data_IF_398190626346
#
_entry.id   IF_398190626346
#
_cell.length_a   1.000
_cell.length_b   1.000
_cell.length_c   1.000
_cell.angle_alpha   90.00
_cell.angle_beta   90.00
_cell.angle_gamma   90.00
#
_symmetry.space_group_name_H-M   'P 1'
#
loop_
_entity.id
_entity.type
_entity.pdbx_description
1 polymer ?
#
# COMPACT_ATOMS: atom_id res chain seq x y z
N UNK A 1 -13.88 8.13 -20.50
CA UNK A 1 -13.73 8.04 -19.33
C UNK A 1 -13.70 8.41 -18.41
N UNK A 2 -14.32 7.84 -17.05
CA UNK A 2 -14.65 7.79 -15.78
C UNK A 2 -13.38 9.09 -15.08
N UNK A 3 -13.66 10.69 -15.18
CA UNK A 3 -12.46 11.06 -14.22
C UNK A 3 -12.72 10.69 -12.71
N UNK A 4 -11.16 10.96 -12.13
CA UNK A 4 -10.98 11.32 -10.40
C UNK A 4 -11.31 13.09 -10.06
N UNK A 5 -12.77 12.99 -9.94
CA UNK A 5 -13.45 13.97 -9.71
C UNK A 5 -12.67 15.22 -8.66
N UNK A 6 -12.63 16.51 -9.18
CA UNK A 6 -12.38 17.73 -8.44
C UNK A 6 -13.44 17.68 -6.78
N UNK A 7 -14.81 17.34 -7.16
CA UNK A 7 -15.68 17.51 -6.13
C UNK A 7 -15.12 16.10 -4.81
N UNK A 8 -14.93 15.14 -5.80
CA UNK A 8 -14.06 14.31 -4.65
C UNK A 8 -12.85 14.66 -3.48
N UNK A 9 -12.24 15.12 -4.27
CA UNK A 9 -10.81 16.05 -3.68
C UNK A 9 -11.59 17.37 -2.93
N UNK A 10 -12.37 17.73 -2.83
CA UNK A 10 -13.02 18.67 -2.37
C UNK A 10 -13.60 18.54 -0.45
N UNK A 11 -14.22 16.64 -0.89
CA UNK A 11 -14.81 16.57 -0.01
C UNK A 11 -13.70 15.87 1.21
N UNK A 12 -12.43 15.73 0.32
CA UNK A 12 -11.26 14.99 1.48
C UNK A 12 -10.11 16.45 1.82
N UNK A 13 -10.39 17.46 1.21
CA UNK A 13 -9.91 18.50 1.49
C UNK A 13 -8.15 18.92 1.77
N UNK A 14 -8.04 17.71 0.61
CA UNK A 14 -6.40 18.36 0.25
C UNK A 14 -5.52 16.51 0.61
N UNK A 15 -6.79 15.57 1.14
CA UNK A 15 -6.42 14.05 0.94
C UNK A 15 -6.93 13.74 0.02
N UNK A 16 -6.39 12.92 -0.43
CA UNK A 16 -6.66 12.44 -1.88
C UNK A 16 -6.01 10.68 -1.26
N UNK A 17 -7.67 10.16 -1.04
CA UNK A 17 -7.30 8.29 -0.58
C UNK A 17 -6.48 8.11 -1.35
N UNK A 18 -6.72 7.77 -2.51
CA UNK A 18 -5.98 7.09 -3.58
C UNK A 18 -4.46 7.60 -3.36
N UNK A 19 -4.09 8.95 -3.63
CA UNK A 19 -2.79 9.09 -3.64
C UNK A 19 -2.09 8.83 -2.10
N UNK A 20 -2.67 9.12 -1.09
CA UNK A 20 -2.48 8.51 0.24
C UNK A 20 -1.63 6.87 -0.22
N UNK A 21 -2.90 5.96 -0.33
CA UNK A 21 -2.95 4.58 -0.76
C UNK A 21 -1.41 3.96 -1.36
N UNK A 22 -1.78 4.90 -2.58
CA UNK A 22 -0.35 4.56 -3.58
C UNK A 22 1.01 5.22 -2.85
N UNK A 23 1.13 6.52 -2.29
CA UNK A 23 2.14 6.52 -1.76
C UNK A 23 2.71 5.97 -0.36
N UNK A 24 1.70 5.78 0.38
CA UNK A 24 1.64 4.66 1.67
C UNK A 24 2.71 3.44 1.13
N UNK A 25 2.02 2.98 0.40
CA UNK A 25 2.91 1.95 -0.33
C UNK A 25 3.77 1.61 -1.28
N UNK A 26 4.21 2.44 -2.08
CA UNK A 26 5.69 2.70 -2.55
C UNK A 26 6.59 2.96 -1.30
N UNK A 27 6.36 3.60 -0.84
CA UNK A 27 7.31 4.07 0.31
C UNK A 27 7.42 2.72 1.38
N UNK A 28 6.23 1.54 1.35
CA UNK A 28 6.40 0.50 2.15
C UNK A 28 7.76 -0.30 1.45
N UNK A 29 7.93 -0.14 -0.32
CA UNK A 29 9.44 -1.03 -1.05
C UNK A 29 10.70 -0.50 -0.07
N UNK A 30 10.83 0.79 0.10
CA UNK A 30 12.05 1.21 0.63
C UNK A 30 12.11 0.86 2.33
N UNK A 31 10.97 0.68 2.83
CA UNK A 31 10.92 0.44 4.37
C UNK A 31 10.90 -0.62 4.44
N UNK A 32 10.17 -1.59 3.97
CA UNK A 32 10.69 -3.36 4.04
C UNK A 32 11.59 -3.59 3.57
N UNK A 33 12.66 -2.96 2.91
CA UNK A 33 13.57 -3.41 2.43
C UNK A 33 14.97 -2.59 3.51
N UNK A 34 14.46 -1.75 4.38
CA UNK A 34 15.45 -1.19 5.23
C UNK A 34 15.03 -1.93 6.64
N UNK A 35 14.16 -2.37 6.86
CA UNK A 35 13.39 -3.10 7.74
C UNK A 35 14.13 -4.96 7.70
N UNK A 36 14.19 -4.88 6.37
CA UNK A 36 15.35 -6.46 6.17
C UNK A 36 16.82 -6.18 6.38
N UNK A 37 17.32 -5.18 5.95
CA UNK A 37 18.78 -4.74 6.66
C UNK A 37 19.06 -4.69 7.89
N UNK A 38 17.74 -4.22 8.91
CA UNK A 38 18.47 -4.15 10.07
C UNK A 38 17.77 -5.25 11.60
N UNK A 39 17.29 -5.93 10.65
CA UNK A 39 16.72 -7.70 11.28
C UNK A 39 17.97 -8.39 11.47
N UNK A 40 18.15 -8.69 13.09
CA UNK A 40 19.06 -9.97 12.95
C UNK A 40 18.37 -11.38 12.87
N UNK A 41 16.68 -11.34 12.51
CA UNK A 41 16.52 -12.87 12.42
C UNK A 41 16.40 -12.90 11.20
N UNK A 42 16.64 -14.37 10.86
CA UNK A 42 16.63 -14.74 9.11
C UNK A 42 15.49 -14.65 8.64
N UNK A 43 14.53 -15.46 9.52
CA UNK A 43 13.19 -15.57 9.02
C UNK A 43 12.48 -14.21 8.90
N UNK A 44 12.75 -13.03 9.54
CA UNK A 44 12.24 -11.71 9.56
C UNK A 44 12.51 -11.35 8.07
N UNK A 45 13.75 -11.41 7.88
CA UNK A 45 14.62 -11.08 6.99
C UNK A 45 14.14 -11.31 5.70
N UNK A 46 13.97 -13.01 5.51
CA UNK A 46 13.40 -13.53 3.93
C UNK A 46 11.89 -12.93 4.27
N UNK A 47 11.19 -12.68 5.03
CA UNK A 47 9.72 -12.46 4.78
C UNK A 47 9.52 -10.86 4.38
N UNK A 48 10.81 -9.89 4.67
CA UNK A 48 10.74 -8.53 4.27
C UNK A 48 11.31 -8.50 2.86
N UNK A 49 11.92 -9.28 2.45
CA UNK A 49 12.41 -9.54 1.10
C UNK A 49 11.22 -10.35 0.45
N UNK A 50 10.30 -11.05 0.57
CA UNK A 50 9.49 -11.62 -0.14
C UNK A 50 8.36 -10.48 -0.09
N UNK A 51 7.96 -9.63 0.68
CA UNK A 51 7.26 -8.25 0.88
C UNK A 51 7.70 -7.48 -0.38
N UNK A 52 9.09 -6.74 -0.11
CA UNK A 52 9.16 -5.75 -0.83
C UNK A 52 9.67 -5.98 -2.53
N UNK A 53 9.37 -7.01 -2.53
CA UNK A 53 9.87 -8.13 -3.74
C UNK A 53 8.88 -8.08 -5.02
N UNK A 54 7.72 -8.33 -3.81
CA UNK A 54 6.16 -8.42 -4.45
C UNK A 54 5.50 -7.19 -4.42
N UNK A 55 5.78 -6.47 -3.76
CA UNK A 55 4.59 -5.03 -3.24
C UNK A 55 4.54 -4.16 -4.78
N UNK A 56 5.80 -4.16 -5.17
CA UNK A 56 5.61 -2.91 -6.55
C UNK A 56 5.28 -3.18 -7.20
N UNK A 57 4.97 -4.54 -8.18
CA UNK A 57 4.14 -5.37 -8.87
C UNK A 57 2.68 -4.98 -8.33
N UNK A 58 2.40 -5.04 -7.16
CA UNK A 58 1.10 -4.59 -7.27
C UNK A 58 0.77 -4.03 -7.20
N UNK A 59 1.14 -2.86 -6.74
CA UNK A 59 0.86 -1.43 -6.61
C UNK A 59 0.85 -0.49 -8.24
N UNK A 60 2.02 -1.59 -8.80
CA UNK A 60 1.54 -0.86 -10.85
C UNK A 60 0.45 -1.91 -11.08
N UNK A 61 0.32 -2.47 -10.46
CA UNK A 61 -1.12 -3.55 -11.26
C UNK A 61 -2.32 -2.35 -10.91
N UNK A 62 -2.01 -1.96 -9.80
CA UNK A 62 -3.56 -1.18 -8.81
C UNK A 62 -3.27 0.37 -10.04
N UNK A 63 -2.48 1.19 -9.78
CA UNK A 63 -2.05 2.19 -10.25
C UNK A 63 -2.31 2.22 -12.17
N UNK A 64 -1.89 0.92 -12.67
CA UNK A 64 -2.38 1.05 -14.08
C UNK A 64 -3.50 1.19 -14.37
N UNK A 65 -4.48 0.48 -13.54
CA UNK A 65 -5.85 -0.34 -13.65
C UNK A 65 -6.32 1.65 -13.39
N UNK A 66 -6.14 1.62 -12.14
CA UNK A 66 -6.78 3.20 -11.82
C UNK A 66 -6.67 4.52 -12.74
N UNK A 67 -5.49 4.23 -13.64
CA UNK A 67 -5.22 5.80 -14.72
C UNK A 67 -6.27 5.11 -15.91
N UNK A 68 -6.17 3.87 -15.91
CA UNK A 68 -6.52 3.58 -17.48
C UNK A 68 -7.87 3.79 -17.26
N UNK A 69 -8.41 3.59 -16.44
CA UNK A 69 -10.05 4.18 -15.88
C UNK A 69 -10.31 5.43 -16.04
N UNK A 70 -9.78 6.37 -14.98
CA UNK A 70 -10.01 7.93 -14.33
C UNK A 70 -9.08 8.74 -14.66
N UNK A 71 -7.66 8.42 -15.61
CA UNK A 71 -6.79 9.37 -16.11
C UNK A 71 -5.64 8.94 -15.00
N UNK A 72 -5.00 9.86 -15.46
CA UNK A 72 -3.50 9.73 -14.81
C UNK A 72 -3.64 10.70 -13.37
N UNK A 73 -2.69 10.01 -12.27
CA UNK A 73 -2.57 10.53 -10.78
C UNK A 73 -1.58 11.32 -10.67
N UNK A 74 -1.64 12.46 -10.34
CA UNK A 74 -1.20 13.50 -10.07
C UNK A 74 -0.70 14.01 -8.76
N UNK A 75 -0.14 15.02 -8.51
CA UNK A 75 0.33 15.29 -7.07
C UNK A 75 0.47 14.31 -6.61
N UNK A 76 1.47 13.77 -6.71
CA UNK A 76 2.14 13.32 -6.07
C UNK A 76 3.07 13.91 -4.57
N UNK A 77 3.09 13.28 -3.48
CA UNK A 77 3.56 14.16 -2.27
C UNK A 77 4.22 12.96 -1.41
N UNK A 78 5.28 13.26 -0.78
CA UNK A 78 6.52 12.47 -0.19
C UNK A 78 6.21 13.06 1.23
N UNK A 79 5.55 11.70 2.00
CA UNK A 79 5.70 12.10 3.44
C UNK A 79 6.13 10.93 4.35
N UNK A 80 7.27 10.88 4.22
CA UNK A 80 8.39 9.67 3.79
C UNK A 80 8.36 9.48 5.89
N UNK A 81 8.22 8.52 6.01
CA UNK A 81 8.65 7.94 7.42
C UNK A 81 9.43 6.82 7.88
N UNK A 82 10.26 6.35 8.31
CA UNK A 82 11.12 5.37 8.87
C UNK A 82 10.52 4.50 9.70
N UNK A 83 9.90 3.27 9.71
CA UNK A 83 9.53 2.32 10.43
C UNK A 83 11.34 1.82 11.42
N UNK A 84 10.86 1.37 12.80
CA UNK A 84 11.78 0.58 13.83
C UNK A 84 11.54 -1.03 13.81
N UNK A 85 10.31 -1.42 13.57
CA UNK A 85 9.23 -2.45 13.93
C UNK A 85 8.68 -3.36 13.16
N UNK A 86 9.04 -4.40 12.36
CA UNK A 86 9.06 -4.91 11.17
C UNK A 86 7.15 -5.79 11.53
N UNK A 87 6.56 -6.15 12.49
CA UNK A 87 5.55 -6.57 12.96
C UNK A 87 4.27 -5.06 12.97
N UNK A 88 4.50 -4.08 14.00
CA UNK A 88 4.39 -3.01 13.91
C UNK A 88 3.86 -2.25 12.77
N UNK A 89 4.70 -1.63 11.88
CA UNK A 89 4.84 -1.42 10.33
C UNK A 89 3.56 -2.24 9.60
N UNK A 90 3.91 -3.30 9.49
CA UNK A 90 3.06 -4.25 8.47
C UNK A 90 1.25 -4.20 9.36
N UNK A 91 1.23 -4.14 10.23
CA UNK A 91 0.07 -3.88 11.02
C UNK A 91 -0.51 -2.28 10.89
N UNK A 92 0.32 -1.41 10.56
CA UNK A 92 -0.03 -0.22 10.45
C UNK A 92 -0.40 -0.15 8.96
N UNK A 93 0.19 -0.84 8.09
CA UNK A 93 -0.06 -1.06 6.85
C UNK A 93 -1.55 -1.71 5.99
N UNK A 94 -1.85 -2.67 7.20
CA UNK A 94 -2.93 -3.49 7.12
C UNK A 94 -4.21 -2.24 7.35
N UNK A 95 -4.10 -1.56 8.50
CA UNK A 95 -4.79 -0.90 8.28
C UNK A 95 -5.12 0.41 7.93
N UNK A 96 -4.04 0.58 7.14
CA UNK A 96 -4.38 1.70 6.43
C UNK A 96 -4.36 1.36 4.93
N UNK A 97 -4.72 0.26 4.57
CA UNK A 97 -5.14 -0.74 3.14
C UNK A 97 -6.83 -0.43 3.69
N UNK A 98 -7.28 -1.15 5.17
CA UNK A 98 -8.64 -1.17 5.12
C UNK A 98 -9.14 -0.07 5.22
N UNK A 99 -8.80 1.38 5.68
CA UNK A 99 -9.45 2.40 6.12
C UNK A 99 -9.56 2.96 4.73
N UNK A 100 -8.69 3.00 3.85
CA UNK A 100 -8.39 4.02 2.49
C UNK A 100 -9.62 3.21 1.68
N UNK A 101 -9.27 1.84 1.52
CA UNK A 101 -10.21 0.58 0.52
C UNK A 101 -11.83 0.73 0.71
N UNK A 102 -11.76 1.94 1.95
CA UNK A 102 -13.40 2.04 2.19
C UNK A 102 -14.26 3.39 2.44
N UNK A 103 -12.79 4.14 2.09
CA UNK A 103 -13.17 5.73 2.10
C UNK A 103 -14.87 6.33 0.82
N UNK A 104 -14.78 7.26 0.92
CA UNK A 104 -15.90 7.70 0.24
C UNK A 104 -15.21 7.73 -1.13
N UNK A 105 -14.35 8.60 -1.39
CA UNK A 105 -13.31 8.97 -2.59
C UNK A 105 -12.65 7.85 -2.84
N UNK A 106 -11.89 6.80 -2.40
CA UNK A 106 -11.71 5.55 -3.11
C UNK A 106 -12.54 4.84 -3.78
N UNK A 107 -11.99 4.35 -5.26
CA UNK A 107 -12.67 3.70 -6.61
C UNK A 107 -13.03 2.60 -5.35
N UNK A 108 -14.58 2.08 -6.06
CA UNK A 108 -15.46 1.04 -5.65
C UNK A 108 -15.36 -0.04 -6.70
N UNK A 109 -15.01 0.27 -7.50
CA UNK A 109 -14.86 -0.50 -8.77
C UNK A 109 -14.12 -1.99 -8.76
N UNK A 110 -15.00 -3.09 -9.61
CA UNK A 110 -14.98 -4.70 -8.57
C UNK A 110 -13.35 -4.94 -9.21
N UNK A 111 -12.60 -4.84 -10.34
CA UNK A 111 -11.09 -4.68 -10.87
C UNK A 111 -10.19 -4.06 -10.10
N UNK A 112 -10.69 -2.62 -9.29
CA UNK A 112 -9.62 -2.08 -8.60
C UNK A 112 -9.96 -2.86 -7.36
N UNK A 113 -10.98 -3.01 -6.74
CA UNK A 113 -10.98 -3.16 -5.45
C UNK A 113 -10.40 -4.68 -5.22
N UNK A 114 -10.53 -5.98 -6.28
CA UNK A 114 -9.61 -7.16 -6.77
C UNK A 114 -7.66 -7.05 -6.70
N UNK A 115 -7.71 -5.71 -7.12
CA UNK A 115 -5.82 -5.29 -6.67
C UNK A 115 -5.84 -4.84 -5.31
N UNK A 116 -6.64 -4.70 -5.03
CA UNK A 116 -6.56 -4.03 -3.37
C UNK A 116 -6.40 -5.43 -2.45
N UNK A 117 -7.05 -6.20 -2.68
CA UNK A 117 -7.34 -7.64 -2.32
C UNK A 117 -5.98 -8.41 -2.34
N UNK A 118 -5.24 -8.36 -3.65
CA UNK A 118 -4.09 -9.22 -3.29
C UNK A 118 -2.84 -8.59 -2.63
N UNK A 119 -3.06 -6.95 -2.65
CA UNK A 119 -2.21 -6.35 -1.61
C UNK A 119 -2.69 -6.80 0.16
N UNK A 120 -3.65 -6.61 0.38
CA UNK A 120 -4.52 -7.20 1.52
C UNK A 120 -3.92 -8.64 1.97
N UNK A 121 -3.59 -9.82 0.94
CA UNK A 121 -3.63 -10.61 1.33
C UNK A 121 -1.67 -11.03 1.34
N UNK A 122 -0.68 -10.20 0.34
CA UNK A 122 0.62 -10.20 0.58
C UNK A 122 0.73 -9.49 2.23
N UNK A 123 0.17 -8.25 2.40
CA UNK A 123 0.19 -7.97 3.64
C UNK A 123 0.13 -8.96 4.69
N UNK A 124 -1.13 -9.50 4.97
CA UNK A 124 -1.91 -10.88 5.82
C UNK A 124 -0.49 -11.69 6.00
N UNK A 125 0.02 -12.22 4.81
CA UNK A 125 0.62 -13.25 4.39
C UNK A 125 2.19 -12.95 5.11
N UNK A 126 2.48 -12.01 4.78
CA UNK A 126 4.08 -11.21 5.78
C UNK A 126 3.56 -11.10 6.63
N UNK A 127 2.51 -10.41 7.61
CA UNK A 127 2.38 -10.79 9.33
C UNK A 127 2.59 -11.70 9.53
N UNK A 128 1.74 -13.00 8.90
CA UNK A 128 1.49 -14.46 9.35
C UNK A 128 3.46 -14.89 9.38
N UNK A 129 4.09 -14.46 8.26
CA UNK A 129 5.26 -15.52 8.42
C UNK A 129 6.38 -14.28 9.77
N UNK A 130 6.27 -13.04 9.83
CA UNK A 130 6.67 -12.78 10.86
C UNK A 130 6.34 -12.78 12.40
N UNK A 131 5.21 -13.07 12.29
CA UNK A 131 4.14 -13.30 13.80
C UNK A 131 5.12 -15.02 14.33
N UNK A 132 4.77 -15.66 13.12
CA UNK A 132 4.68 -17.71 13.72
C UNK A 132 6.29 -18.09 13.47
N UNK A 133 6.32 -17.56 12.26
CA UNK A 133 7.69 -18.50 11.64
C UNK A 133 9.66 -17.85 11.87
N UNK A 134 9.33 -18.36 13.08
CA UNK A 134 10.97 -18.34 13.62
C UNK A 134 12.45 -18.39 12.93
#
# INVERSE_FOLDING_TARGET
MKKYTASIEQQHKGVDPVMQFVMCLLHSVTNAHILHFSTISYSTHKALQNFYEEIGDLVDSFVEAFQGKYGLLTGYKSDYSLPDNPIDYMNYLKAEVEKLRRDLAFPQDSELQNEVDNIANLINSTLYKLRFLK
#
